data_IF_879078687063
#
_entry.id   IF_879078687063
#
_cell.length_a   1.000
_cell.length_b   1.000
_cell.length_c   1.000
_cell.angle_alpha   90.00
_cell.angle_beta   90.00
_cell.angle_gamma   90.00
#
_symmetry.space_group_name_H-M   'P 1'
#
loop_
_entity.id
_entity.type
_entity.pdbx_description
1 polymer ?
#
# COMPACT_ATOMS: atom_id res chain seq x y z
N UNK A 1 12.32 -0.19 6.52
CA UNK A 1 11.48 -0.15 7.52
C UNK A 1 12.42 -0.60 8.86
N UNK A 2 11.67 -0.65 9.95
CA UNK A 2 12.52 -0.67 11.04
C UNK A 2 13.54 -1.72 11.15
N UNK A 3 13.62 -3.21 10.35
CA UNK A 3 14.73 -3.88 10.27
C UNK A 3 15.69 -3.32 9.59
N UNK A 4 15.76 -2.62 8.71
CA UNK A 4 17.08 -2.12 7.96
C UNK A 4 17.71 -0.99 8.99
N UNK A 5 16.94 -0.27 10.04
CA UNK A 5 17.01 0.10 11.05
C UNK A 5 18.45 -0.52 12.11
N UNK A 6 17.28 -1.46 12.61
CA UNK A 6 18.42 -2.29 13.22
C UNK A 6 19.43 -2.89 12.77
N UNK A 7 19.61 -3.25 11.51
CA UNK A 7 21.00 -3.79 10.79
C UNK A 7 21.67 -2.93 10.66
N UNK A 8 21.38 -2.04 10.34
CA UNK A 8 22.28 -0.83 9.78
C UNK A 8 22.68 -0.41 10.92
N UNK A 9 22.45 0.17 11.88
CA UNK A 9 22.53 0.56 13.33
C UNK A 9 23.54 -0.39 13.93
N UNK A 10 23.19 -1.41 14.09
CA UNK A 10 24.05 -3.11 14.84
C UNK A 10 25.58 -2.94 13.90
N UNK A 11 25.01 -3.26 12.55
CA UNK A 11 26.71 -2.89 11.82
C UNK A 11 27.04 -1.57 12.50
N UNK A 12 27.02 -0.52 12.04
CA UNK A 12 27.33 0.80 12.07
C UNK A 12 27.98 0.87 13.54
N UNK A 13 27.66 0.41 14.48
CA UNK A 13 28.21 -0.09 16.21
C UNK A 13 29.32 -0.88 15.90
N UNK A 14 29.44 -2.07 15.15
CA UNK A 14 30.37 -2.94 14.88
C UNK A 14 31.79 -2.12 14.31
N UNK A 15 31.38 -1.38 12.95
CA UNK A 15 32.39 -0.93 12.85
C UNK A 15 33.15 0.15 13.39
N UNK A 16 32.03 0.83 13.99
CA UNK A 16 33.12 1.64 14.68
C UNK A 16 33.70 0.76 16.25
N UNK A 17 32.84 -0.13 16.72
CA UNK A 17 34.18 -0.99 17.90
C UNK A 17 35.28 -1.38 17.04
N UNK A 18 35.48 -1.87 15.79
CA UNK A 18 36.97 -1.98 14.48
C UNK A 18 37.69 -1.47 14.88
N UNK A 19 37.65 0.27 15.26
CA UNK A 19 38.65 1.25 15.02
C UNK A 19 37.87 2.21 14.06
N UNK A 20 36.84 1.84 13.43
CA UNK A 20 36.96 2.26 12.07
C UNK A 20 36.33 4.06 12.46
N UNK A 21 36.55 5.31 11.55
CA UNK A 21 36.31 6.44 11.39
C UNK A 21 34.22 6.78 11.32
N UNK A 22 33.59 7.79 12.12
CA UNK A 22 32.46 7.57 12.06
C UNK A 22 31.89 7.82 10.48
N UNK A 23 33.01 8.69 9.89
CA UNK A 23 32.51 9.22 8.70
C UNK A 23 32.73 7.62 7.69
N UNK A 24 33.80 6.72 7.77
CA UNK A 24 33.75 5.49 7.01
C UNK A 24 32.78 4.58 7.01
N UNK A 25 32.72 4.32 8.63
CA UNK A 25 31.76 3.38 9.18
C UNK A 25 30.02 3.62 8.60
N UNK A 26 29.68 4.72 8.77
CA UNK A 26 28.55 5.44 7.83
C UNK A 26 28.50 4.25 6.60
N UNK A 27 29.28 5.23 5.69
CA UNK A 27 29.33 4.87 4.39
C UNK A 27 29.68 3.21 3.95
N UNK A 28 30.53 2.45 4.65
CA UNK A 28 30.48 1.02 4.31
C UNK A 28 28.67 0.46 5.22
N UNK A 29 28.15 0.98 5.74
CA UNK A 29 26.94 0.28 6.56
C UNK A 29 26.09 0.58 5.46
N UNK A 30 25.86 1.68 4.18
CA UNK A 30 25.11 1.94 3.15
C UNK A 30 25.51 1.01 2.26
N UNK A 31 26.82 1.00 2.03
CA UNK A 31 27.45 -0.09 0.87
C UNK A 31 27.26 -1.32 1.07
N UNK A 32 27.03 -1.69 2.08
CA UNK A 32 27.35 -3.29 2.93
C UNK A 32 26.10 -4.15 2.91
N UNK A 33 24.67 -3.17 3.40
CA UNK A 33 23.46 -3.57 3.49
C UNK A 33 22.23 -2.94 2.19
N UNK A 34 21.58 -1.83 2.26
CA UNK A 34 20.83 -1.22 1.67
C UNK A 34 21.40 -1.62 -0.15
N UNK A 35 22.95 -1.02 -0.65
CA UNK A 35 23.01 -1.62 -2.16
C UNK A 35 22.81 -3.07 -2.46
N UNK A 36 23.33 -3.97 -1.61
CA UNK A 36 23.13 -5.84 -1.86
C UNK A 36 21.72 -5.98 -1.78
N UNK A 37 20.90 -5.13 -1.12
CA UNK A 37 19.66 -5.72 -0.93
C UNK A 37 18.54 -4.90 -1.87
N UNK A 38 18.97 -3.44 -2.22
CA UNK A 38 18.35 -2.79 -3.71
C UNK A 38 18.61 -3.52 -5.11
N UNK A 39 20.08 -4.12 -5.04
CA UNK A 39 20.26 -4.51 -6.57
C UNK A 39 19.80 -6.03 -6.42
N UNK A 40 19.62 -6.76 -5.75
CA UNK A 40 19.10 -8.11 -5.06
C UNK A 40 17.57 -7.83 -5.46
N UNK A 41 16.64 -7.20 -5.05
CA UNK A 41 15.18 -6.43 -5.40
C UNK A 41 15.53 -6.12 -6.49
N UNK A 42 16.06 -5.27 -7.43
CA UNK A 42 16.13 -5.39 -8.68
C UNK A 42 16.22 -6.47 -9.44
N UNK A 43 17.14 -7.16 -9.34
CA UNK A 43 17.20 -8.19 -10.12
C UNK A 43 15.89 -9.66 -9.75
N UNK A 44 15.03 -9.54 -8.85
CA UNK A 44 14.07 -10.38 -8.83
C UNK A 44 12.87 -9.47 -9.30
N UNK A 45 13.37 -8.18 -9.71
CA UNK A 45 11.54 -7.36 -10.21
C UNK A 45 12.01 -7.58 -11.70
N UNK A 46 13.02 -7.93 -12.35
CA UNK A 46 13.65 -7.62 -13.58
C UNK A 46 13.21 -9.41 -14.21
N UNK A 47 13.12 -10.38 -13.23
CA UNK A 47 12.93 -11.95 -13.26
C UNK A 47 11.82 -12.18 -12.88
N UNK A 48 11.03 -11.92 -12.17
CA UNK A 48 9.45 -12.08 -12.24
C UNK A 48 8.52 -10.99 -12.21
N UNK A 49 8.79 -9.81 -12.26
CA UNK A 49 8.17 -8.63 -12.58
C UNK A 49 7.15 -8.86 -14.04
N UNK A 50 5.92 -8.51 -13.67
CA UNK A 50 5.17 -9.05 -15.33
C UNK A 50 4.90 -7.40 -16.05
N UNK A 51 5.58 -7.34 -17.19
CA UNK A 51 5.39 -5.69 -17.86
C UNK A 51 3.77 -5.73 -17.64
N UNK A 52 2.88 -6.08 -18.22
CA UNK A 52 1.30 -5.94 -18.70
C UNK A 52 0.59 -7.02 -17.84
N UNK A 53 -1.05 -6.48 -17.24
CA UNK A 53 -2.15 -7.80 -16.84
C UNK A 53 -2.13 -8.74 -18.15
N UNK A 54 -1.72 -8.77 -19.00
CA UNK A 54 -2.29 -9.46 -19.74
C UNK A 54 -1.13 -9.91 -21.14
N UNK A 55 0.24 -9.80 -20.44
CA UNK A 55 1.51 -10.23 -20.82
C UNK A 55 2.46 -9.41 -20.77
N UNK A 56 3.86 -9.74 -21.82
CA UNK A 56 4.79 -8.98 -22.70
C UNK A 56 4.24 -7.66 -23.07
N UNK A 57 4.57 -6.41 -22.76
CA UNK A 57 4.21 -5.32 -23.37
C UNK A 57 4.40 -5.34 -24.92
N UNK A 58 5.70 -6.27 -25.29
CA UNK A 58 5.94 -6.05 -27.04
C UNK A 58 5.48 -6.92 -27.74
N UNK A 59 3.75 -7.71 -26.90
CA UNK A 59 2.86 -8.21 -27.69
C UNK A 59 1.50 -7.86 -27.31
N UNK A 60 1.16 -6.35 -27.28
CA UNK A 60 0.22 -5.94 -26.74
C UNK A 60 -0.71 -5.78 -27.72
N UNK A 61 -0.80 -6.05 -29.62
CA UNK A 61 -1.33 -5.85 -30.75
C UNK A 61 -1.93 -7.25 -30.69
N UNK A 62 -1.32 -8.43 -30.80
CA UNK A 62 -1.51 -10.05 -30.48
C UNK A 62 -2.16 -10.19 -29.55
N UNK A 63 -2.85 -9.25 -28.55
CA UNK A 63 -4.04 -9.96 -27.93
C UNK A 63 -5.15 -9.61 -28.28
N UNK A 64 -6.39 -10.93 -28.37
CA UNK A 64 -7.62 -10.51 -28.70
C UNK A 64 -8.57 -9.03 -29.04
N UNK A 65 -8.16 -8.33 -27.40
CA UNK A 65 -8.54 -7.23 -27.24
C UNK A 65 -8.63 -5.80 -28.17
N UNK A 66 -7.58 -6.13 -29.18
CA UNK A 66 -6.85 -5.66 -30.54
C UNK A 66 -7.71 -5.70 -31.61
N UNK A 67 -8.32 -6.82 -32.02
CA UNK A 67 -9.86 -7.22 -32.82
C UNK A 67 -10.60 -6.38 -32.83
N UNK A 68 -11.41 -5.87 -31.11
CA UNK A 68 -12.44 -5.75 -31.16
C UNK A 68 -12.56 -4.11 -31.63
N UNK A 69 -11.42 -3.69 -31.87
CA UNK A 69 -11.56 -1.85 -31.72
C UNK A 69 -11.62 -1.67 -33.38
N UNK A 70 -11.29 -2.86 -34.19
CA UNK A 70 -11.52 -2.72 -35.35
C UNK A 70 -12.57 -2.80 -36.23
N UNK A 71 -13.71 -3.37 -35.34
CA UNK A 71 -15.58 -3.49 -35.74
C UNK A 71 -16.32 -2.79 -35.36
N UNK A 72 -15.80 -1.49 -34.92
CA UNK A 72 -17.09 -0.64 -33.68
C UNK A 72 -16.74 1.01 -33.53
N UNK A 73 -16.74 1.40 -34.94
CA UNK A 73 -16.23 3.10 -35.31
C UNK A 73 -17.31 2.69 -36.44
N UNK A 74 -18.43 2.83 -36.62
CA UNK A 74 -19.72 3.58 -37.49
C UNK A 74 -19.95 4.50 -36.24
N UNK A 75 -19.23 5.87 -36.38
CA UNK A 75 -19.47 7.04 -36.00
C UNK A 75 -21.17 7.48 -36.39
N UNK A 76 -21.60 7.58 -35.03
CA UNK A 76 -23.18 8.31 -35.52
C UNK A 76 -23.08 9.18 -34.76
N UNK A 77 -22.75 10.63 -35.19
CA UNK A 77 -23.10 11.85 -34.73
C UNK A 77 -24.70 11.92 -34.42
N UNK A 78 -25.51 11.99 -33.51
CA UNK A 78 -26.83 12.59 -33.61
C UNK A 78 -27.34 14.23 -33.36
N UNK A 79 -27.47 14.36 -34.31
CA UNK A 79 -28.17 15.98 -34.54
C UNK A 79 -28.89 15.91 -36.08
N UNK A 80 -29.99 16.29 -36.15
CA UNK A 80 -31.15 17.02 -36.95
C UNK A 80 -32.21 15.90 -37.32
N UNK A 81 -33.88 16.39 -37.36
CA UNK A 81 -35.11 16.00 -37.51
C UNK A 81 -35.09 16.08 -39.15
N UNK A 82 -35.55 14.80 -39.81
CA UNK A 82 -36.49 14.97 -40.58
C UNK A 82 -36.96 13.39 -41.25
N UNK A 83 -38.44 13.77 -41.77
CA UNK A 83 -39.38 12.89 -42.27
C UNK A 83 -39.49 11.67 -42.81
N UNK A 84 -40.08 10.71 -43.14
CA UNK A 84 -41.01 9.52 -43.97
C UNK A 84 -40.20 9.16 -45.01
N UNK A 85 -40.72 7.78 -44.60
CA UNK A 85 -41.15 6.43 -45.59
C UNK A 85 -40.69 5.39 -45.64
N UNK A 86 -41.61 4.57 -46.32
CA UNK A 86 -41.30 3.31 -46.80
C UNK A 86 -40.92 1.67 -47.19
N UNK A 87 -41.53 0.72 -46.57
CA UNK A 87 -40.92 -0.65 -46.16
C UNK A 87 -39.89 -1.32 -47.08
N UNK A 88 -39.22 -2.19 -46.49
CA UNK A 88 -39.24 -3.50 -47.69
C UNK A 88 -38.74 -4.49 -46.39
N UNK A 89 -39.32 -6.00 -46.82
CA UNK A 89 -39.12 -7.01 -45.87
C UNK A 89 -37.60 -8.48 -45.90
N UNK A 90 -37.25 -8.99 -44.86
CA UNK A 90 -36.59 -10.37 -45.16
C UNK A 90 -35.26 -10.12 -45.27
N UNK A 91 -34.14 -10.41 -44.36
CA UNK A 91 -34.25 -12.12 -43.99
C UNK A 91 -33.53 -12.16 -42.78
N UNK A 92 -34.30 -12.87 -42.36
CA UNK A 92 -33.99 -13.68 -41.23
C UNK A 92 -32.34 -14.84 -41.15
N UNK A 93 -31.33 -14.92 -40.44
CA UNK A 93 -30.36 -15.41 -40.27
C UNK A 93 -29.54 -15.53 -39.13
N UNK A 94 -30.24 -16.20 -38.23
CA UNK A 94 -29.64 -16.79 -36.63
C UNK A 94 -28.72 -17.42 -36.89
N UNK A 95 -27.76 -17.34 -36.94
CA UNK A 95 -26.40 -18.24 -36.15
C UNK A 95 -25.89 -17.75 -35.12
N UNK A 96 -25.76 -18.93 -34.04
CA UNK A 96 -25.92 -19.09 -32.57
C UNK A 96 -24.33 -18.73 -32.14
N UNK A 97 -24.34 -18.34 -31.14
CA UNK A 97 -22.71 -18.23 -30.35
C UNK A 97 -22.89 -19.73 -29.29
N UNK A 98 -21.48 -19.94 -29.85
CA UNK A 98 -21.28 -20.85 -28.91
C UNK A 98 -20.41 -19.97 -27.49
N UNK A 99 -21.56 -19.76 -26.38
CA UNK A 99 -20.81 -18.68 -24.76
C UNK A 99 -19.57 -19.81 -24.30
N UNK A 100 -18.83 -19.54 -24.64
CA UNK A 100 -17.53 -20.26 -23.83
C UNK A 100 -17.44 -18.58 -22.44
N UNK A 101 -17.86 -19.22 -21.20
CA UNK A 101 -18.01 -18.18 -20.17
C UNK A 101 -16.30 -18.32 -19.67
N UNK A 102 -15.57 -17.76 -20.63
CA UNK A 102 -14.41 -17.12 -19.55
C UNK A 102 -14.47 -15.87 -18.75
N UNK A 103 -14.95 -16.12 -17.57
CA UNK A 103 -14.97 -15.27 -17.01
C UNK A 103 -14.95 -13.50 -17.33
N UNK A 104 -15.70 -12.69 -17.44
CA UNK A 104 -15.19 -11.02 -17.92
C UNK A 104 -14.07 -10.94 -17.24
N UNK A 105 -13.04 -10.80 -18.05
CA UNK A 105 -12.11 -10.00 -17.69
C UNK A 105 -12.38 -8.76 -18.01
N UNK A 106 -12.77 -7.58 -17.51
CA UNK A 106 -12.72 -6.13 -17.32
C UNK A 106 -11.61 -5.99 -18.29
N UNK A 107 -11.37 -5.85 -19.42
CA UNK A 107 -10.66 -5.17 -20.00
C UNK A 107 -10.84 -3.89 -20.91
N UNK A 108 -10.38 -3.30 -19.47
CA UNK A 108 -10.27 -1.62 -19.59
C UNK A 108 -9.81 -1.37 -20.81
N UNK A 109 -10.65 -0.98 -21.80
CA UNK A 109 -10.26 -0.77 -23.19
C UNK A 109 -9.68 1.40 -22.76
N UNK A 110 -7.94 0.62 -22.78
CA UNK A 110 -7.39 2.51 -22.43
C UNK A 110 -7.92 3.16 -23.78
N UNK A 111 -8.90 4.19 -23.59
CA UNK A 111 -9.53 5.27 -24.29
C UNK A 111 -8.14 6.28 -23.85
N UNK A 112 -7.80 6.62 -24.79
CA UNK A 112 -6.55 7.82 -24.71
C UNK A 112 -7.34 8.89 -23.52
N UNK A 113 -6.71 9.14 -22.74
CA UNK A 113 -7.03 10.04 -21.95
C UNK A 113 -7.49 11.69 -21.98
N UNK A 114 -8.66 11.79 -22.71
CA UNK A 114 -9.01 13.25 -22.72
C UNK A 114 -8.75 14.01 -21.79
N UNK A 115 -8.51 15.27 -21.48
CA UNK A 115 -8.18 16.22 -20.86
C UNK A 115 -9.60 16.81 -19.42
N UNK A 116 -10.99 16.41 -20.82
CA UNK A 116 -12.35 16.78 -19.88
C UNK A 116 -12.61 15.09 -19.23
N UNK A 117 -11.94 14.16 -19.71
CA UNK A 117 -12.18 12.50 -19.23
C UNK A 117 -11.21 12.79 -17.63
N UNK A 118 -10.42 12.95 -18.35
CA UNK A 118 -9.23 12.81 -16.78
C UNK A 118 -10.27 14.03 -15.65
N UNK A 119 -10.67 15.31 -16.04
CA UNK A 119 -11.22 16.10 -14.84
C UNK A 119 -12.58 15.43 -14.20
N UNK A 120 -13.25 14.87 -14.94
CA UNK A 120 -14.63 13.68 -14.63
C UNK A 120 -14.29 12.78 -13.72
N UNK A 121 -13.33 12.22 -14.42
CA UNK A 121 -12.56 10.92 -13.43
C UNK A 121 -12.06 11.39 -11.90
N UNK A 122 -11.16 12.49 -11.87
CA UNK A 122 -10.75 13.48 -10.86
C UNK A 122 -12.18 13.64 -9.90
N UNK A 123 -13.03 14.18 -10.37
CA UNK A 123 -14.19 14.89 -10.23
C UNK A 123 -15.52 13.93 -9.22
N UNK A 124 -14.82 12.23 -9.77
CA UNK A 124 -15.49 11.76 -8.98
C UNK A 124 -14.64 11.16 -7.45
N UNK A 125 -15.38 11.27 -6.42
CA UNK A 125 -14.93 10.56 -5.40
C UNK A 125 -14.48 9.45 -4.68
N UNK A 126 -15.35 8.34 -5.59
CA UNK A 126 -14.87 7.09 -5.52
C UNK A 126 -13.11 6.42 -6.20
N UNK A 127 -12.53 7.37 -6.99
CA UNK A 127 -11.20 7.82 -7.07
C UNK A 127 -10.46 8.22 -5.94
N UNK A 128 -10.54 8.71 -5.22
CA UNK A 128 -9.72 9.39 -4.43
C UNK A 128 -10.11 8.44 -3.05
N UNK A 129 -11.07 7.17 -2.99
CA UNK A 129 -11.30 6.79 -1.58
C UNK A 129 -10.19 5.55 -1.26
N UNK A 130 -9.26 4.81 -2.27
CA UNK A 130 -8.71 3.64 -2.05
C UNK A 130 -7.12 5.09 -1.94
N UNK A 131 -6.59 5.83 -2.55
CA UNK A 131 -5.86 7.05 -2.56
C UNK A 131 -5.97 7.62 -1.26
N UNK A 132 -6.97 8.17 -0.79
CA UNK A 132 -6.84 8.64 1.39
C UNK A 132 -6.69 7.44 1.83
N UNK A 133 -7.58 6.23 1.45
CA UNK A 133 -7.15 5.05 2.42
C UNK A 133 -5.53 4.46 2.57
N UNK A 134 -4.86 4.80 1.75
CA UNK A 134 -3.58 4.26 1.31
C UNK A 134 -2.76 5.69 2.37
N UNK A 135 -3.11 7.00 2.13
CA UNK A 135 -2.35 8.12 2.36
C UNK A 135 -2.72 8.06 3.81
N UNK A 136 -3.46 7.70 4.90
CA UNK A 136 -3.73 7.66 6.01
C UNK A 136 -2.98 6.41 6.85
N UNK A 137 -3.18 5.05 6.01
CA UNK A 137 -2.24 4.49 6.84
C UNK A 137 -1.04 4.34 6.66
N UNK A 138 -0.49 4.26 5.61
CA UNK A 138 0.78 4.93 5.41
C UNK A 138 1.23 6.35 5.99
N UNK A 139 0.69 6.87 6.42
CA UNK A 139 0.96 8.11 6.85
C UNK A 139 1.20 8.43 7.99
N UNK A 140 0.32 7.46 8.48
CA UNK A 140 0.45 6.73 10.34
C UNK A 140 1.91 6.21 10.48
N UNK A 141 1.67 5.64 9.55
CA UNK A 141 3.06 4.42 9.73
C UNK A 141 4.49 4.96 9.36
N UNK A 142 4.83 5.62 8.68
CA UNK A 142 5.67 6.69 8.20
C UNK A 142 5.79 7.63 9.51
N UNK A 143 4.91 8.34 10.10
CA UNK A 143 4.83 9.54 11.36
C UNK A 143 5.51 8.36 12.95
N UNK A 144 4.97 6.98 12.86
CA UNK A 144 5.18 6.27 13.94
C UNK A 144 6.97 5.80 13.39
N UNK A 145 7.20 5.37 12.40
CA UNK A 145 8.50 4.86 12.19
C UNK A 145 9.95 6.03 12.77
N UNK A 146 9.44 7.72 11.84
CA UNK A 146 10.56 8.47 12.09
C UNK A 146 10.47 9.37 14.11
N UNK A 147 9.09 9.11 14.10
CA UNK A 147 9.25 10.38 15.60
C UNK A 147 9.03 9.68 17.03
N UNK A 148 8.53 8.02 16.76
CA UNK A 148 8.64 7.25 17.60
C UNK A 148 10.22 7.36 18.70
N UNK A 149 11.15 7.43 18.20
CA UNK A 149 12.03 6.85 18.57
C UNK A 149 12.41 8.30 19.85
N UNK A 150 11.86 9.54 19.12
CA UNK A 150 12.09 10.86 19.80
C UNK A 150 11.25 11.13 21.29
N UNK A 151 9.92 10.26 21.21
CA UNK A 151 8.90 10.41 21.83
C UNK A 151 9.41 9.57 23.04
N UNK A 152 9.83 8.24 22.69
CA UNK A 152 10.21 7.59 23.48
C UNK A 152 11.74 8.07 24.55
N UNK A 153 12.44 8.42 23.50
CA UNK A 153 13.75 9.14 24.07
C UNK A 153 13.19 9.77 25.26
N UNK A 154 12.59 11.37 24.94
CA UNK A 154 12.00 12.03 25.75
C UNK A 154 11.27 11.48 26.88
N UNK A 155 10.36 10.55 26.86
CA UNK A 155 9.79 10.14 27.90
C UNK A 155 11.13 9.11 29.07
N UNK A 156 11.78 8.62 28.37
CA UNK A 156 12.89 7.60 29.19
C UNK A 156 13.98 8.23 29.35
N UNK A 157 14.48 8.85 28.78
CA UNK A 157 15.72 9.66 29.29
C UNK A 157 16.31 9.95 30.42
N UNK A 158 15.74 10.25 30.73
CA UNK A 158 15.87 10.90 31.94
C UNK A 158 15.44 9.98 33.35
N UNK A 159 14.53 9.34 33.09
CA UNK A 159 14.24 7.99 34.14
C UNK A 159 14.48 6.83 34.56
N UNK A 160 14.90 6.16 33.15
CA UNK A 160 16.07 4.80 32.91
C UNK A 160 17.58 5.45 32.80
N UNK A 161 18.63 5.05 33.66
CA UNK A 161 19.82 4.89 33.81
C UNK A 161 20.09 4.37 32.37
N UNK A 162 20.81 5.42 31.59
CA UNK A 162 21.72 4.45 30.36
C UNK A 162 20.34 4.39 29.06
N UNK A 163 19.76 5.00 29.15
CA UNK A 163 18.58 4.94 27.85
C UNK A 163 18.55 5.78 26.99
N UNK A 164 19.50 5.54 26.05
CA UNK A 164 20.50 6.54 25.03
C UNK A 164 19.16 6.29 23.29
N UNK A 165 19.10 7.39 22.51
CA UNK A 165 18.71 7.96 21.71
C UNK A 165 18.76 6.24 20.41
N UNK A 166 20.34 5.65 20.77
CA UNK A 166 20.15 4.47 20.00
C UNK A 166 18.97 3.24 20.24
N UNK A 167 18.53 3.55 21.83
CA UNK A 167 17.99 2.23 22.54
C UNK A 167 16.68 2.56 22.30
N UNK A 168 16.05 3.86 22.06
CA UNK A 168 14.94 4.22 21.59
C UNK A 168 14.65 3.69 20.03
N UNK A 169 15.76 4.01 19.41
CA UNK A 169 15.89 3.23 17.65
C UNK A 169 15.47 2.26 17.79
N UNK A 170 15.96 1.19 18.88
CA UNK A 170 15.80 -0.30 18.45
C UNK A 170 14.28 -0.90 18.76
N UNK A 171 14.06 0.27 20.03
CA UNK A 171 12.21 -0.40 20.65
C UNK A 171 11.62 0.55 19.10
N UNK A 172 11.83 1.57 18.35
CA UNK A 172 11.15 1.74 17.53
C UNK A 172 11.49 1.22 15.86
N UNK A 173 12.55 0.26 15.75
CA UNK A 173 12.59 -0.45 14.84
C UNK A 173 12.10 -1.88 14.41
N UNK A 174 10.97 -1.99 16.07
CA UNK A 174 10.37 -3.24 15.94
C UNK A 174 8.86 -2.76 15.30
N UNK A 175 8.60 -1.65 15.56
CA UNK A 175 7.00 -1.50 14.46
C UNK A 175 7.58 -1.22 13.01
N UNK A 176 8.68 -0.82 12.73
CA UNK A 176 8.86 -1.13 11.23
C UNK A 176 9.04 -2.43 10.91
N UNK A 177 9.61 -3.14 11.63
CA UNK A 177 9.96 -4.41 11.63
C UNK A 177 8.67 -5.41 11.20
N UNK A 178 7.40 -5.13 11.79
CA UNK A 178 5.86 -5.89 11.99
C UNK A 178 5.63 -5.65 10.46
N UNK A 179 5.80 -4.35 9.97
CA UNK A 179 5.71 -4.62 8.02
C UNK A 179 6.07 -5.94 7.45
N UNK A 180 6.73 -6.38 7.46
CA UNK A 180 7.28 -7.32 6.68
C UNK A 180 6.76 -8.60 7.10
N UNK A 181 5.69 -8.90 8.18
CA UNK A 181 4.62 -9.66 8.12
C UNK A 181 3.66 -9.25 8.03
N UNK A 182 2.65 -7.94 8.90
CA UNK A 182 1.82 -7.39 8.66
C UNK A 182 1.35 -7.43 7.19
N UNK A 183 1.68 -6.63 6.32
CA UNK A 183 1.61 -6.14 5.15
C UNK A 183 0.85 -7.16 4.03
N UNK A 184 1.90 -8.16 3.82
CA UNK A 184 1.40 -9.45 3.20
C UNK A 184 -0.35 -10.47 3.34
N UNK A 185 -0.16 -10.45 5.17
CA UNK A 185 -1.25 -10.96 5.94
C UNK A 185 -2.02 -10.58 5.45
N UNK A 186 -2.08 -8.86 5.41
CA UNK A 186 -3.20 -7.96 5.48
C UNK A 186 -3.83 -8.08 4.05
N UNK A 187 -2.94 -8.43 3.20
CA UNK A 187 -3.53 -8.87 1.63
C UNK A 187 -4.16 -9.75 1.68
N UNK A 188 -3.83 -11.09 1.90
CA UNK A 188 -3.78 -12.23 1.79
C UNK A 188 -5.29 -12.57 2.54
N UNK A 189 -5.64 -11.51 4.39
CA UNK A 189 -6.43 -12.03 4.42
C UNK A 189 -7.73 -11.02 3.09
N UNK A 190 -7.36 -9.78 2.67
CA UNK A 190 -8.32 -9.49 1.86
C UNK A 190 -8.30 -10.20 0.73
N UNK A 191 -7.85 -10.87 0.25
CA UNK A 191 -8.00 -12.09 -1.01
C UNK A 191 -9.22 -12.39 -0.74
N UNK A 192 -8.90 -13.54 0.39
CA UNK A 192 -10.06 -14.35 1.00
C UNK A 192 -11.32 -13.55 1.57
N UNK A 193 -11.46 -12.23 1.88
CA UNK A 193 -12.50 -11.57 1.99
C UNK A 193 -13.30 -11.33 0.65
N UNK A 194 -12.43 -11.19 -0.31
CA UNK A 194 -12.99 -10.90 -1.72
C UNK A 194 -13.65 -11.97 -2.14
N UNK A 195 -13.52 -13.31 -1.57
CA UNK A 195 -13.83 -14.12 -1.99
C UNK A 195 -15.06 -15.06 -1.60
N UNK A 196 -15.44 -14.08 -0.33
CA UNK A 196 -16.56 -14.63 0.33
C UNK A 196 -17.53 -13.84 0.35
N UNK A 197 -17.28 -12.73 0.07
CA UNK A 197 -17.94 -11.12 0.55
C UNK A 197 -17.79 -10.29 -0.47
N UNK A 198 -17.03 -10.38 -1.88
CA UNK A 198 -16.63 -9.29 -2.90
C UNK A 198 -16.38 -8.30 -2.23
N UNK A 199 -16.26 -7.18 -3.21
CA UNK A 199 -15.53 -5.50 -2.97
C UNK A 199 -16.16 -4.87 -1.95
N UNK A 200 -17.03 -5.54 -1.26
CA UNK A 200 -17.74 -4.74 -0.03
C UNK A 200 -17.13 -5.11 1.18
N UNK A 201 -16.78 -6.58 0.84
CA UNK A 201 -15.44 -7.27 2.16
C UNK A 201 -14.59 -6.26 2.31
N UNK A 202 -13.96 -5.75 1.10
CA UNK A 202 -12.64 -5.35 1.40
C UNK A 202 -12.79 -4.04 2.03
N UNK A 203 -13.81 -3.54 1.56
CA UNK A 203 -14.42 -1.64 2.10
C UNK A 203 -13.89 -1.81 3.21
N UNK A 204 -14.86 -2.41 3.64
CA UNK A 204 -15.30 -2.78 5.51
C UNK A 204 -14.52 -3.49 6.41
N UNK A 205 -13.23 -3.95 5.73
CA UNK A 205 -12.03 -4.73 6.16
C UNK A 205 -11.33 -3.95 6.77
N UNK A 206 -10.91 -2.01 5.44
CA UNK A 206 -10.25 -1.20 5.70
C UNK A 206 -10.60 -0.25 6.16
N UNK A 207 -11.81 -0.02 6.84
CA UNK A 207 -12.61 0.69 7.40
C UNK A 207 -12.14 0.66 8.52
N UNK A 208 -13.00 -0.91 9.41
CA UNK A 208 -12.54 -1.68 10.63
C UNK A 208 -10.81 -0.93 10.99
N UNK A 209 -10.10 -1.70 10.14
CA UNK A 209 -8.54 -1.77 10.00
C UNK A 209 -8.45 0.02 10.88
N UNK A 210 -8.69 1.06 9.73
CA UNK A 210 -8.79 2.33 9.98
C UNK A 210 -9.16 2.74 11.42
N UNK A 211 -10.47 2.50 11.51
CA UNK A 211 -11.20 2.88 12.80
C UNK A 211 -10.14 2.22 14.37
N UNK A 212 -10.01 0.56 14.30
CA UNK A 212 -9.31 0.29 15.29
C UNK A 212 -7.63 0.98 15.69
N UNK A 213 -6.75 1.19 14.67
CA UNK A 213 -5.66 2.19 14.09
C UNK A 213 -6.22 3.57 14.96
N UNK A 214 -7.19 4.07 14.80
CA UNK A 214 -7.50 5.70 15.53
C UNK A 214 -7.70 5.39 16.46
N UNK A 215 -8.16 4.27 17.10
CA UNK A 215 -8.61 4.25 18.70
C UNK A 215 -7.47 4.09 19.37
N UNK A 216 -6.60 3.19 19.12
CA UNK A 216 -5.32 2.85 19.80
C UNK A 216 -4.16 3.55 19.50
N UNK A 217 -4.90 4.97 18.52
CA UNK A 217 -3.28 6.36 18.96
C UNK A 217 -4.43 6.88 19.58
N UNK A 218 -5.56 7.03 19.92
CA UNK A 218 -6.14 7.83 20.58
C UNK A 218 -5.98 7.36 22.20
N UNK A 219 -6.13 6.01 22.36
CA UNK A 219 -5.57 5.17 23.36
C UNK A 219 -3.93 5.44 24.30
N UNK A 220 -3.41 5.42 23.14
CA UNK A 220 -1.95 5.66 23.61
C UNK A 220 -1.63 7.24 23.88
N UNK A 221 -2.26 7.80 22.89
CA UNK A 221 -2.21 9.41 23.40
C UNK A 221 -2.52 9.97 24.42
N UNK A 222 -3.77 9.67 25.34
CA UNK A 222 -4.46 9.82 26.20
C UNK A 222 -3.71 8.49 27.66
N UNK A 223 -2.89 7.80 27.20
CA UNK A 223 -1.89 7.33 28.34
C UNK A 223 -1.02 7.82 28.38
N UNK A 224 -0.29 8.04 27.72
CA UNK A 224 0.83 9.15 27.66
C UNK A 224 0.48 10.59 28.71
N UNK A 225 -0.39 10.85 28.39
CA UNK A 225 -1.34 12.22 28.99
C UNK A 225 -1.38 11.98 30.36
N UNK A 226 -2.07 10.91 30.62
CA UNK A 226 -2.88 10.19 32.33
C UNK A 226 -1.12 10.36 33.06
N UNK A 227 -0.22 9.59 32.67
CA UNK A 227 0.73 9.27 33.46
C UNK A 227 2.50 10.32 33.00
N UNK A 228 1.66 11.17 32.77
CA UNK A 228 2.98 12.76 32.56
C UNK A 228 3.41 13.03 33.96
N UNK A 229 2.95 12.70 35.02
CA UNK A 229 3.40 12.64 36.10
C UNK A 229 4.40 12.36 37.16
N UNK A 230 5.79 12.53 38.03
CA UNK A 230 6.32 12.25 38.13
C UNK A 230 6.30 10.69 39.28
N UNK A 231 5.09 10.46 38.91
CA UNK A 231 4.88 9.25 39.99
C UNK A 231 4.58 8.00 39.56
N UNK A 232 3.25 8.03 38.50
CA UNK A 232 3.25 7.31 37.51
C UNK A 232 3.74 7.28 36.12
N UNK A 233 4.64 6.47 36.04
CA UNK A 233 5.31 6.42 34.71
C UNK A 233 4.92 5.19 34.00
N UNK A 234 4.66 5.78 32.26
CA UNK A 234 3.86 4.80 31.73
C UNK A 234 4.89 3.71 31.52
N UNK A 235 3.99 2.89 31.49
CA UNK A 235 5.00 1.21 30.98
C UNK A 235 5.32 1.06 29.64
N UNK A 236 6.69 1.06 29.51
CA UNK A 236 7.02 0.65 27.99
C UNK A 236 6.11 -0.41 27.48
N UNK A 237 6.34 -1.31 28.40
CA UNK A 237 5.43 -2.48 27.79
C UNK A 237 4.08 -1.93 27.08
N UNK A 238 3.45 -1.38 28.08
CA UNK A 238 1.95 -0.49 27.43
C UNK A 238 2.23 0.29 26.31
N UNK A 239 2.95 1.23 26.70
CA UNK A 239 3.00 1.90 24.99
C UNK A 239 3.63 1.17 23.82
N UNK A 240 4.76 0.51 23.98
CA UNK A 240 4.67 -0.54 22.78
C UNK A 240 3.59 -1.44 22.45
N UNK A 241 3.31 -1.70 23.15
CA UNK A 241 1.57 -2.67 22.86
C UNK A 241 0.94 -2.21 22.07
N UNK A 242 0.19 -1.08 22.75
CA UNK A 242 -0.69 -0.22 22.37
C UNK A 242 -0.10 0.81 20.67
N UNK A 243 1.16 1.25 20.55
CA UNK A 243 1.64 1.70 19.32
C UNK A 243 1.81 0.22 18.37
N UNK A 244 2.13 -1.01 18.72
CA UNK A 244 2.44 -1.92 18.00
C UNK A 244 0.67 -2.55 17.11
N UNK A 245 -0.39 -2.25 17.94
CA UNK A 245 -1.42 -2.74 17.87
C UNK A 245 -1.90 -1.99 16.60
N UNK A 246 -1.66 -0.51 16.58
CA UNK A 246 -1.75 0.82 15.72
C UNK A 246 -0.94 0.13 14.79
N UNK A 247 0.06 -0.03 14.66
CA UNK A 247 0.76 -0.14 13.37
C UNK A 247 0.43 -1.54 13.06
N UNK A 248 0.13 -2.76 13.77
CA UNK A 248 -0.35 -3.71 12.99
C UNK A 248 -1.56 -3.58 11.98
N UNK A 249 -3.06 -2.82 12.53
CA UNK A 249 -4.01 -2.46 11.72
C UNK A 249 -3.56 -1.81 10.69
N UNK A 250 -2.70 -0.63 11.04
CA UNK A 250 -2.42 0.55 9.39
C UNK A 250 -1.94 -0.54 8.41
N UNK A 251 -0.73 -1.22 8.82
CA UNK A 251 -0.11 -2.44 7.96
C UNK A 251 -1.39 -3.12 7.24
N UNK A 252 -1.54 -3.57 7.79
CA UNK A 252 -2.53 -4.87 7.55
C UNK A 252 -3.98 -3.63 6.67
N UNK A 253 -4.39 -2.83 7.41
CA UNK A 253 -5.28 -1.85 6.34
C UNK A 253 -4.48 -1.44 4.77
N UNK A 254 -2.82 -1.06 5.28
CA UNK A 254 -2.20 -0.67 3.53
C UNK A 254 -2.50 -2.37 3.09
N UNK A 255 -1.77 -3.49 3.19
CA UNK A 255 -1.29 -4.34 2.98
C UNK A 255 -3.42 -4.81 1.80
N UNK A 256 -4.64 -4.50 2.79
CA UNK A 256 -5.61 -4.55 2.31
C UNK A 256 -6.30 -3.63 1.01
N UNK A 257 -5.44 -2.73 1.09
CA UNK A 257 -5.84 -1.81 0.06
C UNK A 257 -5.13 -2.11 -1.61
N UNK A 258 -4.37 -2.85 -1.52
CA UNK A 258 -3.63 -2.45 -2.60
C UNK A 258 -3.77 -4.20 -3.27
N UNK A 259 -4.19 -5.58 -2.28
CA UNK A 259 -5.13 -6.75 -2.87
C UNK A 259 -6.41 -6.79 -3.37
#
# INVERSE_FOLDING_TARGET
GGATFAIMTSLYQSLRARGLSQHVAWRASFAIVPAPVLIFVAVLTLIYGTDHPAGKWSQRHNIPAAEINEQGHDDHDDDSDEKLDEKKVQDTSVTVHPVQKIAAIDVAVNERLTIKGAFKILSNPLTWLPALAYLTTFGVELAIDSQMSNVLFGLYSKKIPGFSQTTAGYYTSIFGFLNLVTRPLGGYVADLLYRSFGTRGKKYSTLLCGIIMGAALIAGGFYIEDHHTATKTPSLATIMGVFSLAVIFSEFGNGANFA
#
